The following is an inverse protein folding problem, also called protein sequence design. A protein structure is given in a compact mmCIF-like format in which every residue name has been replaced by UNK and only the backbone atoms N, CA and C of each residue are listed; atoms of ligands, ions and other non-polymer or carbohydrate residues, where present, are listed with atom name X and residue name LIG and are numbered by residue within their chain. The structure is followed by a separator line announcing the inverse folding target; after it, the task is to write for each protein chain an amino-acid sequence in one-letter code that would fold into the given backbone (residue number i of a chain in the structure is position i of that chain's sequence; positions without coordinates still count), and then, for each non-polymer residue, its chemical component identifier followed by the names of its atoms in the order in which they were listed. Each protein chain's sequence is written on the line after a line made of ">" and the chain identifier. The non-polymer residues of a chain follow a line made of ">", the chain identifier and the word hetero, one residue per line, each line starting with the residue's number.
data_IF_602122922978
#
_entry.id   IF_602122922978
#
_cell.length_a   1.000
_cell.length_b   1.000
_cell.length_c   1.000
_cell.angle_alpha   90.00
_cell.angle_beta   90.00
_cell.angle_gamma   90.00
#
_symmetry.space_group_name_H-M   'P 1'
#
loop_
_entity.id
_entity.type
_entity.pdbx_description
1 polymer ?
#
# COMPACT_ATOMS: atom_id res chain seq x y z
N UNK A 1 -16.87 7.42 -31.92
CA UNK A 1 -17.03 8.76 -30.32
C UNK A 1 -15.66 8.19 -29.36
N UNK A 2 -14.85 8.94 -29.16
CA UNK A 2 -13.23 8.65 -28.29
C UNK A 2 -13.70 8.86 -27.03
N UNK A 3 -13.70 8.12 -26.71
CA UNK A 3 -14.95 8.57 -24.94
C UNK A 3 -13.10 8.96 -24.41
N UNK A 4 -13.27 10.04 -23.99
CA UNK A 4 -12.54 10.61 -22.87
C UNK A 4 -12.48 10.23 -21.88
N UNK A 5 -11.55 9.11 -20.99
CA UNK A 5 -11.43 8.70 -20.32
C UNK A 5 -9.97 9.08 -19.38
N UNK A 6 -10.57 9.78 -17.90
CA UNK A 6 -9.32 10.24 -16.28
C UNK A 6 -8.47 8.83 -16.84
N UNK A 7 -7.19 9.59 -16.56
CA UNK A 7 -6.14 8.56 -16.00
C UNK A 7 -6.01 7.40 -15.11
N UNK A 8 -7.08 7.42 -13.76
CA UNK A 8 -7.31 6.49 -13.21
C UNK A 8 -8.26 5.50 -13.63
N UNK A 9 -8.95 6.19 -14.16
CA UNK A 9 -9.84 4.91 -15.61
C UNK A 9 -9.09 4.24 -16.06
N UNK A 10 -7.68 4.10 -15.98
CA UNK A 10 -7.07 3.48 -17.23
C UNK A 10 -6.21 2.51 -16.50
N UNK A 11 -6.24 2.14 -15.48
CA UNK A 11 -5.35 1.66 -13.92
C UNK A 11 -6.53 0.49 -13.92
N UNK A 12 -6.07 -0.62 -14.05
CA UNK A 12 -6.44 -2.08 -13.94
C UNK A 12 -7.12 -2.09 -12.25
N UNK A 13 -6.09 -1.86 -11.17
CA UNK A 13 -6.63 -1.82 -10.26
C UNK A 13 -7.36 -1.16 -9.72
N UNK A 14 -8.42 -0.10 -10.45
CA UNK A 14 -9.06 0.76 -10.08
C UNK A 14 -10.58 0.46 -10.06
N UNK A 15 -10.63 -0.57 -11.59
CA UNK A 15 -11.37 -1.30 -11.78
C UNK A 15 -12.03 -2.57 -11.02
N UNK A 16 -10.53 -3.31 -10.41
CA UNK A 16 -10.94 -4.22 -9.49
C UNK A 16 -10.80 -4.04 -8.03
N UNK A 17 -10.85 -2.61 -7.81
CA UNK A 17 -10.80 -2.26 -6.48
C UNK A 17 -12.49 -1.50 -6.90
N UNK A 18 -13.31 -1.36 -7.65
CA UNK A 18 -14.88 -0.62 -7.85
C UNK A 18 -15.72 -2.15 -7.41
N UNK A 19 -14.97 -3.48 -8.34
CA UNK A 19 -15.53 -5.08 -8.08
C UNK A 19 -15.77 -5.06 -6.95
N UNK A 20 -14.49 -5.16 -5.95
CA UNK A 20 -14.48 -5.68 -4.38
C UNK A 20 -15.20 -4.42 -3.68
N UNK A 21 -15.00 -3.01 -3.66
CA UNK A 21 -15.92 -2.67 -2.74
C UNK A 21 -17.67 -2.70 -2.99
N UNK A 22 -18.07 -2.96 -4.72
CA UNK A 22 -19.31 -2.86 -4.81
C UNK A 22 -20.00 -4.29 -3.97
N UNK A 23 -19.23 -5.06 -4.21
CA UNK A 23 -19.76 -6.80 -3.02
C UNK A 23 -19.50 -6.19 -1.91
N UNK A 24 -18.34 -5.62 -1.45
CA UNK A 24 -18.31 -4.82 0.40
C UNK A 24 -19.86 -4.62 0.33
N UNK A 25 -20.28 -3.42 -0.21
CA UNK A 25 -21.42 -2.33 -0.23
C UNK A 25 -22.59 -3.31 0.03
N UNK A 26 -22.97 -3.86 -1.04
CA UNK A 26 -24.08 -5.35 -1.37
C UNK A 26 -23.81 -5.66 0.32
N UNK A 27 -23.10 -6.31 0.85
CA UNK A 27 -23.08 -7.46 2.23
C UNK A 27 -23.29 -6.02 3.31
N UNK A 28 -22.46 -5.08 3.43
CA UNK A 28 -23.04 -3.89 4.40
C UNK A 28 -24.56 -3.58 4.49
N UNK A 29 -24.64 -3.17 3.41
CA UNK A 29 -26.53 -2.63 3.56
C UNK A 29 -27.28 -3.55 3.93
N UNK A 30 -27.12 -4.87 4.09
CA UNK A 30 -27.62 -5.76 5.58
C UNK A 30 -27.17 -5.29 6.95
N UNK A 31 -26.30 -5.08 7.02
CA UNK A 31 -25.47 -4.53 8.58
C UNK A 31 -26.85 -3.68 8.67
N UNK A 32 -27.16 -3.64 10.65
CA UNK A 32 -27.79 -3.48 11.65
C UNK A 32 -27.28 -1.74 11.49
N UNK A 33 -28.14 -0.83 11.16
CA UNK A 33 -27.95 0.52 11.20
C UNK A 33 -27.37 0.89 12.89
N UNK A 34 -27.61 0.30 14.16
CA UNK A 34 -27.12 0.47 15.09
C UNK A 34 -25.78 0.17 15.22
N UNK A 35 -25.37 -0.56 14.72
CA UNK A 35 -23.27 -0.50 14.47
C UNK A 35 -23.11 0.33 13.54
N UNK A 36 -22.00 1.37 13.77
CA UNK A 36 -21.42 2.30 12.99
C UNK A 36 -20.16 1.66 12.48
N UNK A 37 -19.99 0.42 11.95
CA UNK A 37 -19.41 -0.58 11.18
C UNK A 37 -19.49 -0.06 9.72
N UNK A 38 -21.09 -0.13 8.96
CA UNK A 38 -21.27 -0.19 7.99
C UNK A 38 -21.05 1.57 7.56
N UNK A 39 -21.20 2.61 7.94
CA UNK A 39 -20.39 3.90 8.06
C UNK A 39 -19.12 4.15 7.97
N UNK A 40 -17.97 3.24 8.77
CA UNK A 40 -16.81 3.26 8.99
C UNK A 40 -16.55 2.02 7.62
N UNK A 41 -16.91 1.25 7.08
CA UNK A 41 -16.66 0.55 5.88
C UNK A 41 -17.37 1.71 4.72
N UNK A 42 -18.01 2.30 4.62
CA UNK A 42 -18.72 3.12 3.30
C UNK A 42 -17.55 4.64 3.52
N UNK A 43 -16.81 5.27 4.70
CA UNK A 43 -15.81 6.06 4.60
C UNK A 43 -14.35 5.36 4.02
N UNK A 44 -14.27 4.12 4.36
CA UNK A 44 -12.84 3.87 3.74
C UNK A 44 -12.97 3.17 2.50
N UNK A 45 -14.08 2.61 1.83
CA UNK A 45 -14.35 2.48 0.59
C UNK A 45 -13.80 3.42 -0.87
N UNK A 46 -14.73 4.80 0.38
CA UNK A 46 -14.66 6.29 -0.50
C UNK A 46 -13.32 6.96 -0.60
N UNK A 47 -12.53 6.61 0.70
CA UNK A 47 -11.01 7.03 0.62
C UNK A 47 -10.00 6.42 0.55
N UNK A 48 -10.53 4.78 -0.26
CA UNK A 48 -9.47 3.96 -0.88
C UNK A 48 -9.92 4.47 -2.64
N UNK A 49 -11.11 4.79 -2.96
CA UNK A 49 -11.08 4.93 -4.21
C UNK A 49 -10.42 6.36 -4.73
N UNK A 50 -10.87 6.99 -3.90
CA UNK A 50 -10.49 8.83 -4.16
C UNK A 50 -9.01 8.77 -4.03
N UNK A 51 -8.33 8.26 -2.79
CA UNK A 51 -6.78 8.34 -2.81
C UNK A 51 -6.49 8.30 -4.06
N UNK A 52 -6.77 6.75 -4.44
CA UNK A 52 -6.31 6.35 -5.75
C UNK A 52 -6.41 6.90 -6.99
N UNK A 53 -7.54 7.62 -6.74
CA UNK A 53 -7.85 8.35 -8.32
C UNK A 53 -6.75 9.74 -8.67
N UNK A 54 -6.71 10.19 -6.91
CA UNK A 54 -5.51 11.59 -7.07
C UNK A 54 -4.62 11.03 -7.46
N UNK A 55 -4.14 10.11 -6.66
CA UNK A 55 -2.61 9.51 -6.93
C UNK A 55 -2.20 9.01 -8.29
N UNK A 56 -2.75 8.91 -9.08
CA UNK A 56 -3.24 9.04 -10.83
C UNK A 56 -2.82 10.03 -11.18
N UNK A 57 -3.21 11.29 -10.70
CA UNK A 57 -2.50 12.51 -11.51
C UNK A 57 -1.66 13.49 -10.94
N UNK A 58 -1.04 12.78 -9.80
CA UNK A 58 0.28 13.69 -8.98
C UNK A 58 1.20 13.56 -9.44
N UNK A 59 2.14 14.55 -10.40
CA UNK A 59 3.41 14.38 -11.19
C UNK A 59 4.57 14.48 -10.06
N UNK A 60 4.88 14.80 -9.25
CA UNK A 60 5.67 14.52 -8.03
C UNK A 60 5.54 13.31 -7.55
N UNK A 61 6.34 12.32 -7.67
CA UNK A 61 6.71 10.83 -6.97
C UNK A 61 6.30 10.58 -5.55
N UNK A 62 6.80 11.25 -4.72
CA UNK A 62 6.41 11.43 -3.22
C UNK A 62 5.01 11.96 -2.83
N UNK A 63 4.40 12.84 -3.69
CA UNK A 63 3.07 13.23 -3.36
C UNK A 63 2.57 12.02 -3.95
N UNK A 64 2.34 11.05 -5.44
CA UNK A 64 1.89 10.12 -5.69
C UNK A 64 1.56 9.13 -4.82
N UNK A 65 3.19 8.59 -4.87
CA UNK A 65 3.51 7.44 -3.75
C UNK A 65 2.66 7.21 -2.25
N UNK A 66 2.18 8.50 -1.77
CA UNK A 66 1.47 9.17 -0.21
C UNK A 66 0.26 8.67 -0.41
N UNK A 67 0.04 9.22 -1.79
CA UNK A 67 -1.88 9.34 -1.95
C UNK A 67 -2.10 7.60 -2.14
N UNK A 68 -1.45 7.02 -3.07
CA UNK A 68 -1.13 5.37 -2.88
C UNK A 68 -1.04 4.82 -1.66
N UNK A 69 -0.33 5.19 -0.48
CA UNK A 69 -0.30 4.72 0.90
C UNK A 69 -1.55 4.64 1.53
N UNK A 70 -2.02 6.25 1.32
CA UNK A 70 -3.51 6.29 1.91
C UNK A 70 -4.83 5.45 1.24
N UNK A 71 -4.38 5.14 0.22
CA UNK A 71 -5.83 4.25 -0.60
C UNK A 71 -5.21 2.69 -0.21
N UNK A 72 -4.18 2.29 0.28
CA UNK A 72 -3.64 0.85 0.66
C UNK A 72 -4.17 0.82 2.18
N UNK A 73 -3.73 2.00 2.87
CA UNK A 73 -4.23 2.17 4.05
C UNK A 73 -6.09 1.87 4.14
N UNK A 74 -7.03 2.59 3.28
CA UNK A 74 -8.06 2.89 3.34
C UNK A 74 -8.61 1.03 3.17
N UNK A 75 -8.16 0.52 2.27
CA UNK A 75 -7.88 -1.04 1.98
C UNK A 75 -8.21 -2.10 3.14
N UNK A 76 -6.92 -2.08 4.00
CA UNK A 76 -6.91 -2.61 5.12
C UNK A 76 -8.07 -2.30 6.33
N UNK A 77 -8.64 -0.87 5.99
CA UNK A 77 -9.94 -0.29 6.81
C UNK A 77 -10.63 -1.58 6.03
N UNK A 78 -11.06 -1.50 5.09
CA UNK A 78 -12.54 -2.09 4.24
C UNK A 78 -12.01 -3.29 4.95
N UNK A 79 -11.10 -4.09 5.23
CA UNK A 79 -10.87 -5.53 5.64
C UNK A 79 -11.24 -5.69 6.83
N UNK A 80 -10.30 -4.54 7.57
CA UNK A 80 -10.80 -4.90 9.42
C UNK A 80 -12.40 -4.58 9.45
N UNK A 81 -12.97 -4.16 8.64
CA UNK A 81 -14.62 -3.84 9.13
C UNK A 81 -15.51 -5.27 8.66
N UNK A 82 -14.66 -5.90 7.86
CA UNK A 82 -15.32 -7.10 7.93
C UNK A 82 -15.68 -7.99 8.33
N UNK A 83 -13.84 -8.05 9.32
CA UNK A 83 -13.78 -8.88 10.56
C UNK A 83 -14.17 -8.78 11.70
N UNK A 84 -14.65 -7.26 11.99
CA UNK A 84 -15.22 -6.95 13.08
C UNK A 84 -16.94 -7.35 12.70
N UNK A 85 -17.69 -6.96 11.50
CA UNK A 85 -18.63 -7.87 11.36
C UNK A 85 -19.15 -8.88 11.76
N UNK A 86 -17.79 -10.09 11.34
CA UNK A 86 -17.97 -11.14 11.48
C UNK A 86 -17.96 -11.94 13.04
N UNK A 87 -17.23 -11.10 13.59
CA UNK A 87 -17.40 -10.98 15.12
C UNK A 87 -18.78 -11.02 15.87
N UNK A 88 -18.88 -9.72 15.26
CA UNK A 88 -20.64 -9.16 15.48
C UNK A 88 -21.68 -10.26 14.97
N UNK A 89 -21.34 -11.57 14.13
CA UNK A 89 -22.41 -12.10 13.26
C UNK A 89 -23.50 -11.71 12.44
N UNK A 90 -22.66 -10.30 12.17
CA UNK A 90 -23.39 -9.28 10.96
C UNK A 90 -23.09 -9.77 9.27
N UNK A 91 -21.74 -10.95 9.52
CA UNK A 91 -22.00 -11.41 8.49
C UNK A 91 -21.29 -12.84 8.43
N UNK A 92 -21.53 -13.66 7.40
CA UNK A 92 -21.07 -15.01 7.45
C UNK A 92 -19.77 -15.16 7.41
N UNK A 93 -18.45 -16.01 7.41
CA UNK A 93 -17.57 -16.36 7.84
C UNK A 93 -17.40 -16.15 6.02
N UNK A 94 -17.42 -16.94 5.39
CA UNK A 94 -17.71 -17.53 3.98
C UNK A 94 -17.81 -16.02 3.16
N UNK A 95 -19.08 -15.26 3.54
CA UNK A 95 -19.13 -13.81 2.84
C UNK A 95 -17.51 -13.07 3.24
N UNK A 96 -17.58 -13.14 4.48
CA UNK A 96 -16.17 -12.25 5.19
C UNK A 96 -15.05 -12.73 4.07
N UNK A 97 -14.76 -13.78 3.94
CA UNK A 97 -13.81 -14.40 3.44
C UNK A 97 -13.63 -13.85 1.88
N UNK A 98 -14.42 -14.38 0.76
CA UNK A 98 -15.04 -14.04 -0.32
C UNK A 98 -14.46 -12.40 -0.56
N UNK A 99 -15.15 -11.15 -0.25
CA UNK A 99 -14.83 -9.71 -0.11
C UNK A 99 -13.61 -9.28 0.57
N UNK A 100 -12.32 -9.74 1.03
CA UNK A 100 -11.46 -10.23 1.70
C UNK A 100 -10.35 -10.76 1.00
N UNK A 101 -10.40 -11.71 -0.27
CA UNK A 101 -10.18 -12.55 -1.22
C UNK A 101 -9.57 -11.47 -2.41
N UNK A 102 -11.01 -10.71 -2.60
CA UNK A 102 -10.48 -9.49 -3.16
C UNK A 102 -9.90 -8.19 -3.30
N UNK A 103 -10.28 -7.85 -1.81
CA UNK A 103 -9.66 -6.66 -1.24
C UNK A 103 -7.98 -7.25 -1.67
N UNK A 104 -7.58 -8.19 -1.20
CA UNK A 104 -6.20 -9.03 -0.85
C UNK A 104 -5.52 -7.85 -2.28
N UNK A 105 -6.43 -9.44 -3.44
CA UNK A 105 -6.11 -8.88 -4.35
C UNK A 105 -5.53 -7.23 -5.15
N UNK A 106 -6.82 -6.71 -4.46
CA UNK A 106 -6.67 -5.31 -5.31
C UNK A 106 -4.83 -4.42 -3.95
N UNK A 107 -5.38 -5.14 -2.96
CA UNK A 107 -4.16 -4.52 -2.07
C UNK A 107 -2.53 -4.87 -2.74
N UNK A 108 -2.42 -6.08 -3.11
CA UNK A 108 -1.04 -6.30 -3.95
C UNK A 108 -1.12 -5.46 -5.05
N UNK A 109 -2.13 -5.57 -5.91
CA UNK A 109 -2.24 -4.96 -7.40
C UNK A 109 -1.63 -3.30 -7.25
N UNK A 110 -2.12 -2.73 -6.18
CA UNK A 110 -1.81 -1.28 -5.94
C UNK A 110 -0.25 -1.04 -5.02
N UNK A 111 -0.15 -2.28 -4.26
CA UNK A 111 1.17 -1.85 -3.52
C UNK A 111 2.67 -2.37 -4.67
N UNK A 112 2.39 -2.78 -5.55
CA UNK A 112 3.38 -3.14 -6.78
C UNK A 112 3.31 -2.28 -7.81
N UNK A 113 2.03 -1.41 -7.73
CA UNK A 113 2.05 -0.15 -7.94
C UNK A 113 2.77 0.62 -7.70
N UNK A 114 2.42 1.16 -6.60
CA UNK A 114 3.09 2.09 -5.79
C UNK A 114 4.39 1.82 -5.71
N UNK A 115 4.95 0.84 -5.67
CA UNK A 115 6.81 -0.01 -5.84
C UNK A 115 7.39 1.18 -7.12
N UNK A 116 6.47 0.74 -8.22
CA UNK A 116 6.81 0.72 -9.48
C UNK A 116 7.04 2.26 -9.77
N UNK A 117 6.51 3.40 -8.94
CA UNK A 117 6.44 4.46 -9.42
C UNK A 117 7.45 5.37 -7.83
N UNK A 118 7.92 4.72 -7.08
CA UNK A 118 8.90 4.66 -6.39
C UNK A 118 10.51 4.51 -7.18
N UNK A 119 10.64 3.46 -7.78
CA UNK A 119 11.40 2.96 -8.63
C UNK A 119 11.41 4.26 -9.47
N UNK A 120 10.90 4.59 -10.36
CA UNK A 120 10.73 5.51 -11.30
C UNK A 120 11.61 7.23 -10.85
N UNK A 121 11.05 7.38 -9.60
CA UNK A 121 11.79 8.35 -9.05
C UNK A 121 12.86 8.33 -8.55
N UNK A 122 13.38 7.29 -7.93
CA UNK A 122 15.04 6.99 -8.00
C UNK A 122 15.86 7.08 -9.16
N UNK A 123 15.27 6.88 -10.31
CA UNK A 123 16.10 6.88 -11.72
C UNK A 123 16.08 7.95 -11.96
N UNK A 124 14.75 8.59 -11.95
CA UNK A 124 15.26 10.51 -12.02
C UNK A 124 16.23 10.89 -11.33
N UNK A 125 15.69 10.76 -10.21
CA UNK A 125 16.96 11.60 -8.94
C UNK A 125 18.30 10.73 -9.74
N UNK A 126 18.75 10.01 -10.01
CA UNK A 126 20.17 9.61 -10.80
C UNK A 126 20.14 10.11 -11.59
N UNK A 127 19.18 10.66 -12.93
CA UNK A 127 19.69 11.01 -13.83
C UNK A 127 19.97 12.52 -13.67
N UNK A 128 18.60 12.93 -12.96
CA UNK A 128 19.45 14.41 -12.29
C UNK A 128 20.50 14.72 -11.82
N UNK A 129 20.83 14.04 -10.73
CA UNK A 129 22.28 13.66 -10.43
C UNK A 129 23.42 13.61 -11.57
N UNK A 130 23.67 13.08 -11.88
CA UNK A 130 24.62 12.92 -13.17
C UNK A 130 24.43 14.11 -14.32
N UNK A 131 23.21 14.73 -14.30
CA UNK A 131 23.26 15.92 -15.44
C UNK A 131 23.96 17.00 -14.97
N UNK A 132 23.69 17.24 -13.45
CA UNK A 132 24.10 18.07 -12.36
C UNK A 132 25.64 18.14 -12.35
N UNK A 133 26.25 16.82 -12.72
CA UNK A 133 27.38 16.64 -12.51
C UNK A 133 28.63 17.37 -12.83
N UNK A 134 28.52 18.61 -13.25
CA UNK A 134 29.73 19.80 -13.89
C UNK A 134 29.65 20.90 -12.73
N UNK A 135 28.54 20.88 -11.98
CA UNK A 135 28.52 22.22 -11.18
C UNK A 135 29.21 21.82 -9.55
N UNK A 136 30.65 22.09 -9.18
CA UNK A 136 31.16 21.50 -7.76
C UNK A 136 30.69 21.93 -6.30
N UNK A 137 29.74 22.26 -6.22
CA UNK A 137 29.01 22.49 -4.88
C UNK A 137 27.88 22.34 -4.14
N UNK A 138 26.92 21.72 -5.04
CA UNK A 138 26.28 20.83 -4.49
C UNK A 138 26.66 19.69 -3.89
N UNK A 139 27.56 19.05 -4.29
CA UNK A 139 27.95 17.87 -4.32
C UNK A 139 28.05 16.74 -2.97
N UNK A 140 28.59 17.50 -1.84
CA UNK A 140 29.17 17.10 -0.56
C UNK A 140 27.67 17.25 0.85
N UNK A 141 26.42 17.80 0.18
CA UNK A 141 25.91 17.73 1.77
C UNK A 141 24.53 16.45 0.95
N UNK A 142 24.57 16.33 -0.36
CA UNK A 142 23.91 15.01 -0.83
C UNK A 142 23.90 13.74 -0.98
N UNK A 143 25.65 14.04 -0.92
CA UNK A 143 26.35 12.66 -0.62
C UNK A 143 25.96 11.94 0.81
N UNK A 144 26.43 13.19 1.93
CA UNK A 144 26.04 13.22 3.29
C UNK A 144 24.50 12.32 3.59
N UNK A 145 23.56 12.65 3.15
CA UNK A 145 22.03 12.45 2.99
C UNK A 145 22.22 10.54 2.53
N UNK A 146 23.01 10.72 1.29
CA UNK A 146 22.90 9.26 0.47
C UNK A 146 23.63 8.24 1.47
N UNK A 147 24.36 8.81 1.85
CA UNK A 147 25.87 7.89 3.17
C UNK A 147 24.84 7.56 4.13
N UNK A 148 24.31 8.53 4.38
CA UNK A 148 23.06 8.36 6.06
C UNK A 148 21.98 7.01 5.43
N UNK A 149 21.64 7.78 4.17
CA UNK A 149 20.42 6.80 3.68
C UNK A 149 21.11 5.44 3.51
N UNK A 150 21.87 5.32 3.26
CA UNK A 150 22.65 3.64 2.37
C UNK A 150 23.49 3.01 4.21
N UNK A 151 23.48 4.08 5.00
CA UNK A 151 24.22 3.15 6.21
C UNK A 151 22.89 2.51 6.61
N UNK A 152 21.72 3.50 7.02
CA UNK A 152 20.78 2.84 7.18
C UNK A 152 19.94 2.19 6.89
N UNK A 153 19.83 1.75 5.56
CA UNK A 153 19.38 0.07 4.70
C UNK A 153 21.00 -0.80 5.01
N UNK A 154 22.06 -0.31 5.08
CA UNK A 154 22.62 -1.01 5.66
C UNK A 154 22.41 -2.00 6.84
N UNK A 155 22.47 -0.98 8.04
CA UNK A 155 21.76 -1.02 9.22
C UNK A 155 20.62 -2.21 9.56
N UNK A 156 19.70 -1.92 8.52
CA UNK A 156 17.93 -2.73 8.57
C UNK A 156 18.62 -3.77 8.13
N UNK A 157 19.45 -4.36 6.97
CA UNK A 157 20.16 -5.65 6.71
C UNK A 157 21.10 -6.69 7.34
N UNK A 158 21.94 -5.73 8.13
CA UNK A 158 22.45 -6.26 9.18
C UNK A 158 21.99 -6.84 10.42
N UNK A 159 21.23 -5.89 10.84
CA UNK A 159 19.75 -6.48 11.74
C UNK A 159 18.69 -7.69 11.62
N UNK A 160 18.59 -7.71 10.41
CA UNK A 160 18.17 -9.12 9.94
C UNK A 160 19.03 -10.37 9.90
N UNK A 161 20.38 -10.10 9.30
CA UNK A 161 21.07 -10.86 8.89
C UNK A 161 21.32 -11.50 10.38
N UNK A 162 21.62 -10.73 12.08
CA UNK A 162 22.01 -11.29 13.34
C UNK A 162 20.21 -11.65 13.39
N UNK A 163 19.57 -11.07 13.57
CA UNK A 163 18.40 -11.92 14.04
C UNK A 163 18.55 -13.57 13.56
N UNK A 164 18.37 -13.36 12.53
CA UNK A 164 18.49 -14.80 11.33
C UNK A 164 19.67 -15.77 11.98
N UNK A 165 20.62 -15.08 12.48
CA UNK A 165 22.07 -15.94 13.18
C UNK A 165 21.30 -16.53 14.94
N UNK A 166 20.90 -15.35 15.27
CA UNK A 166 20.37 -15.91 16.59
C UNK A 166 19.37 -16.32 16.55
N UNK A 167 18.40 -16.27 15.87
CA UNK A 167 17.37 -18.09 15.55
C UNK A 167 17.63 -19.39 15.72
N UNK A 168 19.20 -19.27 14.50
CA UNK A 168 19.46 -20.59 14.35
C UNK A 168 20.60 -21.11 15.90
N UNK A 169 20.36 -20.27 16.62
CA UNK A 169 21.52 -20.24 17.62
C UNK A 169 20.50 -21.08 18.49
N UNK A 170 19.60 -20.57 19.17
CA UNK A 170 18.54 -21.24 20.05
C UNK A 170 17.37 -22.33 19.58
N UNK A 171 17.38 -22.62 18.03
CA UNK A 171 16.98 -23.70 17.59
C UNK A 171 18.07 -25.08 17.84
N UNK A 172 19.41 -24.49 18.14
CA UNK A 172 20.45 -25.71 18.34
C UNK A 172 20.61 -26.15 19.95
N UNK A 173 20.38 -25.08 20.75
CA UNK A 173 20.50 -25.01 21.80
C UNK A 173 19.03 -26.10 22.36
N UNK A 174 18.15 -25.68 21.87
CA UNK A 174 16.24 -26.41 21.92
C UNK A 174 16.50 -28.21 21.06
N UNK A 175 17.44 -28.18 20.91
CA UNK A 175 18.40 -30.29 20.25
C UNK A 175 19.40 -30.51 21.11
N UNK A 176 19.36 -30.09 21.92
CA UNK A 176 21.10 -30.85 23.13
C UNK A 176 20.13 -30.63 24.52
N UNK A 177 19.24 -30.54 24.44
CA UNK A 177 17.92 -31.18 26.14
C UNK A 177 17.24 -32.60 25.30
#
# INVERSE_FOLDING_TARGET
>A
MIKERFSYQNLRVYEDMIRAISLGEEIASGWDSVHAIADHFTRASEGALLCLAESSRKRQIPARTEAASHSLGSILECAACFDISTCKSLVSQEKCNEVKKKLSSVFRQLYTLRRSWQAEGEIELRESAVEYGDNHIFHHERLKTYQLVRLLVGIDKMTAKLASVWKKEEEKEQHME
#
